data_IF_820179720250
#
_entry.id   IF_820179720250
#
_cell.length_a   1.000
_cell.length_b   1.000
_cell.length_c   1.000
_cell.angle_alpha   90.00
_cell.angle_beta   90.00
_cell.angle_gamma   90.00
#
_symmetry.space_group_name_H-M   'P 1'
#
loop_
_entity.id
_entity.type
_entity.pdbx_description
1 polymer ?
#
# COMPACT_ATOMS: atom_id res chain seq x y z
N UNK A 1 4.97 3.69 -11.82
CA UNK A 1 3.86 4.00 -11.24
C UNK A 1 2.90 3.14 -11.31
N UNK A 2 1.63 2.70 -10.64
CA UNK A 2 0.75 2.27 -10.82
C UNK A 2 -0.59 2.83 -9.75
N UNK A 3 -1.86 3.79 -10.68
CA UNK A 3 -2.68 4.07 -10.29
C UNK A 3 -4.32 2.80 -10.39
N UNK A 4 -5.14 2.50 -9.50
CA UNK A 4 -6.06 1.49 -10.13
C UNK A 4 -7.04 1.83 -9.09
N UNK A 5 -8.07 1.02 -9.18
CA UNK A 5 -8.96 0.62 -8.45
C UNK A 5 -9.08 -0.94 -7.97
N UNK A 6 -8.68 -1.06 -6.68
CA UNK A 6 -8.52 -2.33 -5.80
C UNK A 6 -9.48 -3.52 -6.26
N UNK A 7 -8.64 -4.61 -5.92
CA UNK A 7 -9.39 -5.75 -6.36
C UNK A 7 -10.19 -6.39 -5.29
N UNK A 8 -10.67 -5.96 -4.32
CA UNK A 8 -11.37 -6.15 -3.25
C UNK A 8 -12.51 -5.31 -3.54
N UNK A 9 -14.01 -6.45 -3.98
CA UNK A 9 -15.08 -5.83 -3.68
C UNK A 9 -15.36 -4.69 -2.44
N UNK A 10 -14.92 -5.38 -1.12
CA UNK A 10 -15.36 -4.66 -0.04
C UNK A 10 -15.02 -3.35 -0.11
N UNK A 11 -13.70 -2.91 -0.66
CA UNK A 11 -13.08 -1.93 -1.13
C UNK A 11 -13.65 -1.02 -2.12
N UNK A 12 -13.76 -1.90 -3.34
CA UNK A 12 -14.31 -1.06 -4.26
C UNK A 12 -15.68 -0.24 -4.97
N UNK A 13 -16.10 -1.10 -3.29
CA UNK A 13 -17.77 -0.22 -3.12
C UNK A 13 -17.71 1.23 -2.84
N UNK A 14 -16.52 1.64 -1.70
CA UNK A 14 -16.11 2.98 -1.85
C UNK A 14 -15.56 3.95 -2.90
N UNK A 15 -15.46 3.26 -3.80
CA UNK A 15 -15.01 3.95 -5.08
C UNK A 15 -13.53 4.43 -4.92
N UNK A 16 -12.81 4.21 -3.96
CA UNK A 16 -11.61 4.17 -3.42
C UNK A 16 -10.42 3.67 -4.64
N UNK A 17 -9.78 4.62 -4.54
CA UNK A 17 -7.82 4.36 -5.76
C UNK A 17 -6.77 3.57 -4.87
N UNK A 18 -6.39 2.69 -5.32
CA UNK A 18 -5.07 2.54 -4.80
C UNK A 18 -3.86 3.08 -5.41
N UNK A 19 -2.76 3.16 -4.91
CA UNK A 19 -1.16 3.49 -5.52
C UNK A 19 -0.02 2.23 -5.66
N UNK A 20 0.19 2.02 -6.46
CA UNK A 20 1.33 0.95 -6.27
C UNK A 20 2.61 1.28 -7.55
N UNK A 21 3.28 0.51 -7.69
CA UNK A 21 4.65 0.74 -7.83
C UNK A 21 4.64 -0.72 -9.65
N UNK A 22 5.27 -0.55 -10.18
CA UNK A 22 5.98 -1.56 -11.48
C UNK A 22 6.95 -1.27 -11.35
N UNK A 23 8.07 -2.45 -11.11
CA UNK A 23 9.28 -2.70 -10.99
C UNK A 23 9.78 -3.66 -12.47
N UNK A 24 10.19 -3.52 -13.50
CA UNK A 24 10.86 -4.11 -14.94
C UNK A 24 12.29 -4.49 -14.17
N UNK A 25 13.01 -5.27 -14.34
CA UNK A 25 14.41 -5.77 -14.15
C UNK A 25 14.31 -6.26 -16.27
N UNK A 26 15.68 -5.34 -16.29
CA UNK A 26 16.01 -5.53 -17.75
C UNK A 26 17.03 -6.30 -18.12
N UNK A 27 17.85 -6.71 -16.52
CA UNK A 27 19.33 -7.39 -16.58
C UNK A 27 19.00 -8.94 -17.11
N UNK A 28 20.26 -9.40 -16.99
CA UNK A 28 20.51 -11.04 -17.54
C UNK A 28 20.67 -11.59 -16.06
N UNK A 29 20.38 -10.75 -15.05
CA UNK A 29 20.33 -11.69 -13.55
C UNK A 29 19.14 -11.41 -12.84
N UNK A 30 18.64 -12.34 -11.88
CA UNK A 30 17.49 -11.90 -10.90
C UNK A 30 18.19 -10.65 -9.69
N UNK A 31 17.90 -9.95 -9.65
CA UNK A 31 17.95 -8.68 -8.34
C UNK A 31 17.10 -9.00 -7.09
N UNK A 32 17.78 -9.25 -5.74
CA UNK A 32 17.13 -8.89 -4.79
C UNK A 32 16.85 -8.03 -4.56
N UNK A 33 15.36 -7.21 -4.07
CA UNK A 33 15.12 -5.62 -4.06
C UNK A 33 14.46 -5.98 -2.43
N UNK A 34 14.75 -4.53 -1.31
CA UNK A 34 14.03 -3.89 -0.89
C UNK A 34 13.45 -2.57 -1.10
N UNK A 35 12.16 -1.76 -0.92
CA UNK A 35 11.52 -1.26 -1.50
C UNK A 35 10.48 -0.46 -0.26
N UNK A 36 11.03 0.82 -0.47
CA UNK A 36 9.79 2.11 0.14
C UNK A 36 9.74 2.58 -0.83
N UNK A 37 8.39 3.12 -0.05
CA UNK A 37 7.83 4.27 -0.64
C UNK A 37 7.53 5.35 0.57
N UNK A 38 8.10 6.92 0.19
CA UNK A 38 7.88 7.64 1.08
C UNK A 38 6.88 8.53 0.36
N UNK A 39 5.44 9.12 1.09
CA UNK A 39 4.17 9.67 0.26
C UNK A 39 4.20 10.25 0.95
N UNK A 40 3.85 11.67 0.25
CA UNK A 40 3.76 13.15 1.01
C UNK A 40 2.22 13.42 1.85
N UNK A 41 2.18 13.83 2.67
CA UNK A 41 0.99 14.19 3.38
C UNK A 41 0.26 15.05 2.83
N UNK A 42 -1.16 15.64 2.47
CA UNK A 42 -1.83 16.48 2.73
C UNK A 42 -3.29 16.73 3.01
N UNK A 43 -3.66 17.48 3.29
CA UNK A 43 -5.17 18.16 3.35
C UNK A 43 -6.22 17.36 2.84
N UNK A 44 -5.65 17.57 1.41
CA UNK A 44 -6.57 17.24 -0.05
C UNK A 44 -6.92 15.48 -0.36
N UNK A 45 -6.05 14.76 0.31
CA UNK A 45 -6.37 12.98 0.51
C UNK A 45 -5.98 12.60 1.85
N UNK A 46 -6.34 11.00 1.99
CA UNK A 46 -5.62 10.16 3.29
C UNK A 46 -5.45 9.28 2.54
N UNK A 47 -4.10 8.56 3.07
CA UNK A 47 -3.28 7.30 2.68
C UNK A 47 -3.59 6.40 4.17
N UNK A 48 -4.08 5.31 3.28
CA UNK A 48 -4.24 4.34 4.39
C UNK A 48 -4.04 2.99 4.03
N UNK A 49 -3.64 1.86 4.57
CA UNK A 49 -3.38 0.53 4.13
C UNK A 49 -4.92 -0.24 4.31
N UNK A 50 -5.02 -1.03 3.25
CA UNK A 50 -6.57 -1.61 2.87
C UNK A 50 -6.95 -2.35 4.34
N UNK A 51 -5.96 -2.95 5.46
CA UNK A 51 -6.72 -3.52 6.63
C UNK A 51 -7.25 -2.49 7.21
N UNK A 52 -6.76 -0.79 7.01
CA UNK A 52 -7.10 0.27 8.22
C UNK A 52 -8.36 0.36 7.37
N UNK A 53 -8.38 0.72 6.43
CA UNK A 53 -9.52 1.05 5.83
C UNK A 53 -10.46 0.11 5.87
N UNK A 54 -10.30 -1.27 5.89
CA UNK A 54 -11.61 -2.58 5.75
C UNK A 54 -11.90 -1.78 7.49
N UNK A 55 -11.22 -1.81 8.32
CA UNK A 55 -11.29 -1.85 9.55
C UNK A 55 -12.30 -0.70 10.15
N UNK A 56 -11.88 -0.07 9.17
CA UNK A 56 -13.13 1.41 9.69
C UNK A 56 -14.28 0.94 8.85
N UNK A 57 -14.18 0.65 7.62
CA UNK A 57 -15.89 0.11 7.39
C UNK A 57 -16.53 -0.26 8.03
N UNK A 58 -15.71 -1.45 8.91
CA UNK A 58 -16.43 -2.43 9.32
C UNK A 58 -17.01 -1.94 11.10
N UNK A 59 -16.19 -1.19 11.07
CA UNK A 59 -16.65 -0.26 12.57
C UNK A 59 -17.59 1.07 12.48
N UNK A 60 -17.65 1.39 11.12
CA UNK A 60 -18.85 2.12 11.10
C UNK A 60 -20.20 1.42 10.76
N UNK A 61 -20.12 0.60 10.53
CA UNK A 61 -20.96 -0.56 9.87
C UNK A 61 -21.66 -1.05 11.19
N UNK A 62 -20.88 -1.30 12.20
CA UNK A 62 -21.37 -2.29 13.66
C UNK A 62 -21.95 -0.80 14.51
N UNK A 63 -21.48 0.30 14.08
CA UNK A 63 -22.09 1.41 15.02
C UNK A 63 -23.26 1.85 14.45
N UNK A 64 -23.47 1.65 13.04
CA UNK A 64 -25.04 2.00 13.18
C UNK A 64 -26.20 0.73 13.17
N UNK A 65 -25.43 -0.70 13.60
CA UNK A 65 -26.05 -1.55 13.34
C UNK A 65 -26.67 -1.59 15.16
N UNK A 66 -25.93 -1.31 16.30
CA UNK A 66 -26.05 -1.07 17.86
C UNK A 66 -26.55 -0.21 17.99
N UNK A 67 -27.18 1.20 17.04
CA UNK A 67 -28.00 1.88 17.49
C UNK A 67 -29.55 1.63 17.13
N UNK A 68 -29.93 0.22 16.21
CA UNK A 68 -31.01 -0.54 15.99
C UNK A 68 -31.15 -1.85 16.94
N UNK A 69 -31.40 -1.53 18.53
CA UNK A 69 -31.43 -3.02 19.06
C UNK A 69 -30.40 -3.88 19.35
N UNK A 70 -30.40 -4.33 20.56
CA UNK A 70 -30.21 -5.53 21.19
C UNK A 70 -29.14 -6.90 20.89
N UNK A 71 -28.05 -6.26 20.12
CA UNK A 71 -27.45 -7.59 19.17
C UNK A 71 -26.55 -7.90 19.76
N UNK A 72 -26.29 -9.51 19.99
CA UNK A 72 -25.07 -9.96 20.99
C UNK A 72 -23.71 -9.07 20.09
N UNK A 73 -22.52 -9.13 20.94
CA UNK A 73 -21.29 -8.96 20.31
C UNK A 73 -20.94 -9.68 20.22
N UNK A 74 -20.48 -10.11 18.43
CA UNK A 74 -19.75 -11.02 17.49
C UNK A 74 -18.73 -10.34 17.32
N UNK A 75 -17.69 -10.69 18.82
CA UNK A 75 -16.58 -10.19 18.25
C UNK A 75 -15.72 -10.84 17.49
N UNK A 76 -16.21 -12.56 16.96
CA UNK A 76 -15.46 -12.56 15.57
C UNK A 76 -15.43 -12.12 14.03
N UNK A 77 -16.42 -10.94 14.02
CA UNK A 77 -16.51 -10.30 12.47
C UNK A 77 -15.78 -9.58 12.48
N UNK A 78 -15.05 -8.79 13.16
CA UNK A 78 -14.16 -7.48 13.49
C UNK A 78 -12.61 -7.98 12.86
N UNK A 79 -12.33 -9.23 12.71
CA UNK A 79 -10.97 -9.54 12.47
C UNK A 79 -10.51 -9.10 11.14
N UNK A 80 -9.89 -8.02 10.91
CA UNK A 80 -9.23 -7.78 9.36
C UNK A 80 -7.97 -8.64 9.69
N UNK A 81 -7.71 -9.66 8.67
CA UNK A 81 -5.86 -9.77 8.93
C UNK A 81 -4.79 -8.49 8.04
N UNK A 82 -4.32 -8.11 8.55
CA UNK A 82 -2.95 -7.52 8.14
C UNK A 82 -2.27 -7.98 6.63
N UNK A 83 -2.13 -7.56 6.21
CA UNK A 83 -1.28 -7.85 5.05
C UNK A 83 0.27 -7.87 5.85
N UNK A 84 0.59 -9.12 5.95
CA UNK A 84 2.22 -9.18 6.37
C UNK A 84 3.56 -8.85 6.02
N UNK A 85 2.90 -8.52 4.43
CA UNK A 85 4.48 -8.44 3.74
C UNK A 85 4.36 -7.04 3.31
N UNK A 86 3.89 -6.02 4.10
CA UNK A 86 3.79 -4.89 4.37
C UNK A 86 3.62 -4.55 5.72
N UNK A 87 4.52 -2.84 6.02
CA UNK A 87 4.44 -2.62 6.92
C UNK A 87 4.68 -0.67 6.89
N UNK A 88 3.68 0.16 7.64
CA UNK A 88 3.58 1.02 7.66
C UNK A 88 3.95 1.76 8.85
N UNK A 89 4.33 2.98 8.28
CA UNK A 89 4.93 4.10 9.05
C UNK A 89 4.59 5.72 9.20
N UNK A 90 4.11 6.22 10.24
CA UNK A 90 3.36 7.81 9.39
C UNK A 90 4.24 8.84 10.22
N UNK A 91 4.58 9.83 9.65
CA UNK A 91 5.21 10.85 10.96
C UNK A 91 4.69 12.28 10.21
N UNK A 92 4.96 13.32 10.36
CA UNK A 92 3.72 14.63 10.50
C UNK A 92 3.91 15.15 9.06
N UNK A 93 4.96 14.62 8.11
CA UNK A 93 5.08 14.75 6.54
C UNK A 93 4.55 13.85 5.75
N UNK A 94 5.01 12.26 5.86
CA UNK A 94 5.14 11.66 4.70
C UNK A 94 3.99 10.34 5.73
N UNK A 95 3.85 9.63 4.61
CA UNK A 95 3.23 8.26 5.28
C UNK A 95 4.11 7.15 4.71
N UNK A 96 4.79 6.44 5.20
CA UNK A 96 5.78 5.75 4.81
C UNK A 96 5.71 3.89 4.68
N UNK A 97 5.22 3.21 3.60
CA UNK A 97 5.10 1.91 2.94
C UNK A 97 6.45 1.47 2.78
N UNK A 98 6.79 0.05 3.10
CA UNK A 98 7.73 -0.51 3.17
C UNK A 98 7.18 -1.91 2.95
N UNK A 99 8.11 -2.64 2.26
CA UNK A 99 8.08 -4.30 2.08
C UNK A 99 8.52 -5.24 2.51
N UNK A 100 8.11 -5.72 3.73
CA UNK A 100 8.48 -7.01 4.84
C UNK A 100 9.56 -8.05 4.14
N UNK A 101 10.30 -8.12 4.80
CA UNK A 101 11.74 -9.26 4.92
C UNK A 101 11.21 -10.56 5.71
N UNK A 102 9.76 -11.51 4.86
CA UNK A 102 9.37 -12.39 5.79
C UNK A 102 10.58 -13.54 6.23
N UNK A 103 10.87 -14.06 4.91
CA UNK A 103 11.55 -15.26 5.94
C UNK A 103 13.07 -15.52 4.97
N UNK A 104 13.22 -14.07 3.59
CA UNK A 104 14.42 -14.12 3.07
C UNK A 104 14.94 -12.95 3.37
N UNK A 105 16.40 -12.57 3.05
CA UNK A 105 17.15 -11.77 3.29
C UNK A 105 16.33 -10.58 2.66
N UNK A 106 15.73 -10.68 1.36
CA UNK A 106 15.46 -9.22 0.53
C UNK A 106 14.13 -9.53 0.75
N UNK A 107 13.35 -8.39 0.92
CA UNK A 107 11.69 -8.39 0.43
C UNK A 107 10.85 -8.63 -0.75
N UNK A 108 12.20 -8.80 -1.79
CA UNK A 108 11.57 -9.02 -2.92
C UNK A 108 12.25 -9.82 -4.34
N UNK A 109 12.41 -10.90 -4.47
CA UNK A 109 13.64 -11.26 -5.98
C UNK A 109 12.78 -10.94 -7.21
N UNK A 110 13.25 -9.99 -7.70
CA UNK A 110 12.70 -9.85 -9.43
C UNK A 110 13.80 -10.47 -10.41
N UNK A 111 13.02 -11.69 -10.75
CA UNK A 111 13.46 -12.54 -12.04
C UNK A 111 13.89 -12.01 -12.93
N UNK A 112 15.03 -12.20 -13.84
CA UNK A 112 15.46 -11.67 -15.04
C UNK A 112 15.01 -11.37 -15.80
N UNK A 113 15.12 -10.37 -16.88
CA UNK A 113 14.14 -9.92 -17.84
C UNK A 113 12.54 -9.91 -17.51
N UNK A 114 12.39 -9.73 -16.18
CA UNK A 114 10.88 -9.82 -15.94
C UNK A 114 10.14 -8.29 -14.86
N UNK A 115 8.98 -8.63 -14.76
CA UNK A 115 7.92 -7.32 -14.35
C UNK A 115 7.30 -8.07 -13.05
N UNK A 116 7.10 -7.10 -12.19
CA UNK A 116 6.63 -7.35 -10.91
C UNK A 116 5.49 -5.97 -10.86
N UNK A 117 4.45 -6.47 -10.97
CA UNK A 117 3.33 -5.17 -10.76
C UNK A 117 2.61 -5.36 -9.30
N UNK A 118 2.34 -4.81 -9.03
CA UNK A 118 1.58 -4.16 -7.71
C UNK A 118 2.58 -5.17 -6.52
N UNK A 119 3.42 -4.36 -6.44
CA UNK A 119 4.72 -4.36 -5.91
C UNK A 119 4.00 -4.72 -3.59
N UNK A 120 3.21 -3.47 -3.96
CA UNK A 120 2.67 -2.97 -2.54
C UNK A 120 1.03 -3.64 -2.66
N UNK A 121 1.03 -4.74 -3.13
CA UNK A 121 -0.02 -5.39 -3.48
C UNK A 121 -1.42 -5.28 -3.31
N UNK A 122 -1.61 -3.89 -3.75
CA UNK A 122 -2.77 -2.80 -4.00
C UNK A 122 -2.98 -2.09 -2.69
N UNK A 123 -1.96 -2.47 -1.56
CA UNK A 123 -2.71 -2.58 -0.19
C UNK A 123 -2.65 -0.54 0.33
N UNK A 124 -2.00 -0.29 -0.83
CA UNK A 124 -2.01 1.53 -0.39
C UNK A 124 -3.21 2.13 -0.57
N UNK A 125 -4.13 2.27 -0.12
CA UNK A 125 -5.74 3.10 0.00
C UNK A 125 -5.61 4.61 -0.11
N UNK A 126 -6.15 5.35 -1.44
CA UNK A 126 -6.14 6.71 -1.16
C UNK A 126 -7.63 6.95 -0.99
N UNK A 127 -7.90 8.03 -0.40
CA UNK A 127 -9.19 8.71 -0.01
C UNK A 127 -9.36 10.23 -0.52
N UNK A 128 -9.82 10.73 -1.42
CA UNK A 128 -9.70 11.86 -1.67
C UNK A 128 -11.49 12.36 -2.18
N UNK A 129 -11.84 13.56 -2.26
CA UNK A 129 -12.82 14.20 -2.58
C UNK A 129 -12.74 14.59 -4.38
N UNK A 130 -11.55 14.81 -4.55
CA UNK A 130 -11.28 15.39 -6.19
C UNK A 130 -9.77 14.88 -6.83
N UNK A 131 -9.80 14.24 -7.82
CA UNK A 131 -8.54 14.09 -8.45
C UNK A 131 -7.39 15.23 -8.08
N UNK A 132 -6.39 14.16 -7.42
CA UNK A 132 -5.04 15.06 -7.06
C UNK A 132 -3.55 14.48 -7.33
N UNK A 133 -2.79 14.90 -7.52
CA UNK A 133 -1.55 14.80 -7.62
C UNK A 133 -0.90 14.56 -6.12
N UNK A 134 -0.50 13.26 -5.82
CA UNK A 134 0.44 12.96 -4.82
C UNK A 134 1.69 12.63 -5.38
N UNK A 135 2.69 13.05 -4.46
CA UNK A 135 4.07 13.27 -4.71
C UNK A 135 4.52 12.08 -3.73
N UNK A 136 5.19 11.44 -4.11
CA UNK A 136 6.50 10.32 -3.58
C UNK A 136 7.19 9.97 -4.08
N UNK A 137 8.43 9.52 -2.69
CA UNK A 137 9.65 9.16 -3.04
C UNK A 137 10.05 7.73 -2.86
N UNK A 138 10.13 6.59 -4.02
CA UNK A 138 10.31 5.99 -3.96
C UNK A 138 12.01 5.34 -3.49
N UNK A 139 12.27 4.58 -2.89
CA UNK A 139 13.71 4.08 -2.73
C UNK A 139 13.50 2.24 -2.58
N UNK A 140 14.60 1.73 -3.30
CA UNK A 140 14.77 0.78 -3.71
C UNK A 140 16.95 0.33 -3.44
N UNK A 141 16.39 -0.74 -2.66
CA UNK A 141 18.41 -1.06 -2.32
C UNK A 141 18.11 -2.45 -2.28
N UNK A 142 19.16 -2.81 -3.03
CA UNK A 142 19.85 -4.25 -3.50
C UNK A 142 21.52 -4.05 -3.18
N UNK A 143 21.97 -5.44 -3.21
CA UNK A 143 23.34 -5.62 -2.72
C UNK A 143 24.13 -5.73 -4.27
N UNK A 144 22.97 -5.41 -5.28
CA UNK A 144 23.55 -5.60 -6.84
C UNK A 144 23.71 -4.33 -7.08
N UNK A 145 23.54 -2.71 -6.60
CA UNK A 145 23.75 -1.17 -6.68
C UNK A 145 24.95 -1.21 -5.99
N UNK A 146 25.64 -0.90 -6.87
CA UNK A 146 27.41 -0.51 -6.99
C UNK A 146 27.09 1.43 -6.57
N UNK A 147 26.33 1.73 -6.84
CA UNK A 147 26.12 3.15 -6.62
C UNK A 147 25.16 4.05 -5.20
N UNK A 148 24.99 2.86 -4.18
CA UNK A 148 24.03 2.60 -3.55
C UNK A 148 22.81 3.04 -3.54
N UNK A 149 21.71 3.29 -2.96
CA UNK A 149 20.07 2.78 -3.42
C UNK A 149 19.78 3.32 -4.52
N UNK A 150 18.61 3.04 -4.90
CA UNK A 150 17.86 4.00 -5.93
C UNK A 150 16.70 4.26 -5.43
N UNK A 151 17.11 5.87 -6.11
CA UNK A 151 15.85 7.08 -5.39
C UNK A 151 15.56 7.65 -6.42
N UNK A 152 14.01 7.37 -6.48
CA UNK A 152 13.31 8.48 -7.38
C UNK A 152 11.82 8.94 -7.03
N UNK A 153 11.89 10.36 -7.00
CA UNK A 153 10.45 10.70 -7.02
C UNK A 153 9.65 10.90 -7.98
N UNK A 154 8.49 10.38 -7.63
CA UNK A 154 7.09 10.02 -8.57
C UNK A 154 6.10 10.98 -8.03
N UNK A 155 5.38 10.81 -9.01
CA UNK A 155 4.26 11.66 -9.17
C UNK A 155 3.15 10.59 -9.40
N UNK A 156 1.83 10.15 -8.72
CA UNK A 156 0.78 10.11 -9.10
C UNK A 156 -0.18 10.58 -9.40
N UNK A 157 -1.24 10.67 -10.57
CA UNK A 157 -2.43 11.43 -10.63
C UNK A 157 -3.52 10.73 -10.56
N UNK A 158 -4.67 10.65 -9.75
CA UNK A 158 -5.48 9.70 -9.36
C UNK A 158 -6.85 10.45 -9.83
#
# INVERSE_FOLDING_TARGET
HIVGKPSSEEVNKWNANYLDLKLINKSNKSIDLDIEIFIKKSEEYTILLEEDFLREIKKAENDQKQKNYFSPINYSDNFVLGNLHINAEENKTEFIVERNQLKNKFAITLKQNSVCENVFHQSIIVLEKKPNIIEAKVIIRSDDFTNGAFIKNITFET
#
